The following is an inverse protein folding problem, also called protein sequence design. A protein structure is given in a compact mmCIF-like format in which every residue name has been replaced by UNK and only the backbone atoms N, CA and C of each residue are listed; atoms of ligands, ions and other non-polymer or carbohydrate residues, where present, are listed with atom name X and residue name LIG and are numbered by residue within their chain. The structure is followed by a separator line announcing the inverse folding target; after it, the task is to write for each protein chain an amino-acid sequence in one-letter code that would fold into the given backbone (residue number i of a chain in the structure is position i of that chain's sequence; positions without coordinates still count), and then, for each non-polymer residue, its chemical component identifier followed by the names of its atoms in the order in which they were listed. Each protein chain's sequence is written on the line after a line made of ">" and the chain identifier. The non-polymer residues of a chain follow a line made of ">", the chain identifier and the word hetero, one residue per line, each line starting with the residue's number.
data_IF_282346207940
#
_entry.id   IF_282346207940
#
_cell.length_a   1.000
_cell.length_b   1.000
_cell.length_c   1.000
_cell.angle_alpha   90.00
_cell.angle_beta   90.00
_cell.angle_gamma   90.00
#
_symmetry.space_group_name_H-M   'P 1'
#
loop_
_entity.id
_entity.type
_entity.pdbx_description
1 polymer ?
#
# COMPACT_ATOMS: atom_id res chain seq x y z
N UNK A 1 -8.36 49.85 29.57
CA UNK A 1 -9.17 49.08 28.80
C UNK A 1 -7.99 48.05 28.16
N UNK A 2 -7.27 47.62 27.83
CA UNK A 2 -6.72 47.33 26.79
C UNK A 2 -5.75 45.88 27.20
N UNK A 3 -6.24 45.00 28.15
CA UNK A 3 -5.15 43.83 29.17
C UNK A 3 -6.09 42.40 28.70
N UNK A 4 -7.68 42.58 28.34
CA UNK A 4 -8.17 41.39 28.30
C UNK A 4 -8.18 40.86 26.81
N UNK A 5 -7.97 41.48 25.82
CA UNK A 5 -7.76 40.46 24.81
C UNK A 5 -6.55 39.52 24.26
N UNK A 6 -5.36 40.10 24.98
CA UNK A 6 -4.31 39.33 25.10
C UNK A 6 -4.13 37.97 25.17
N UNK A 7 -4.97 37.73 26.78
CA UNK A 7 -5.04 36.89 27.45
C UNK A 7 -5.89 35.18 26.54
N UNK A 8 -6.78 35.71 26.07
CA UNK A 8 -7.39 35.14 25.37
C UNK A 8 -6.60 34.29 23.86
N UNK A 9 -6.31 35.23 23.34
CA UNK A 9 -5.74 34.75 22.33
C UNK A 9 -4.65 33.80 22.27
N UNK A 10 -3.64 33.90 23.59
CA UNK A 10 -2.71 33.17 24.11
C UNK A 10 -3.39 31.69 24.70
N UNK A 11 -4.14 31.54 25.16
CA UNK A 11 -5.20 30.13 25.70
C UNK A 11 -5.38 29.91 24.46
N UNK A 12 -5.97 30.54 23.30
CA UNK A 12 -6.52 29.54 22.10
C UNK A 12 -4.99 28.67 21.43
N UNK A 13 -4.14 29.98 21.17
CA UNK A 13 -2.68 29.18 20.66
C UNK A 13 -2.33 28.33 21.50
N UNK A 14 -2.31 27.84 22.90
CA UNK A 14 -1.98 27.03 23.99
C UNK A 14 -2.68 25.90 23.28
N UNK A 15 -4.49 25.73 23.23
CA UNK A 15 -5.28 24.92 22.94
C UNK A 15 -5.24 23.89 21.63
N UNK A 16 -4.33 25.00 21.04
CA UNK A 16 -3.93 24.44 19.32
C UNK A 16 -2.91 23.56 19.50
N UNK A 17 -1.97 23.49 20.28
CA UNK A 17 -0.54 23.00 20.26
C UNK A 17 -0.83 22.03 21.31
N UNK A 18 -1.60 21.87 22.56
CA UNK A 18 -2.17 20.46 22.95
C UNK A 18 -2.89 19.72 21.77
N UNK A 19 -3.55 20.11 21.58
CA UNK A 19 -4.79 19.33 20.22
C UNK A 19 -3.63 18.41 18.93
N UNK A 20 -2.58 19.08 18.70
CA UNK A 20 -1.48 18.93 17.60
C UNK A 20 -0.73 18.15 18.28
N UNK A 21 -0.30 18.13 19.66
CA UNK A 21 0.38 17.39 20.41
C UNK A 21 -0.07 15.43 20.64
N UNK A 22 -1.35 15.77 20.85
CA UNK A 22 -2.32 14.49 20.84
C UNK A 22 -2.04 14.02 19.63
N UNK A 23 -2.37 14.67 18.57
CA UNK A 23 -2.93 14.01 16.82
C UNK A 23 -1.58 13.29 16.89
N UNK A 24 -0.38 13.79 17.08
CA UNK A 24 1.24 13.35 16.98
C UNK A 24 1.19 11.81 17.90
N UNK A 25 0.82 12.35 18.79
CA UNK A 25 1.17 11.53 19.90
C UNK A 25 0.57 10.09 19.22
N UNK A 26 -1.00 10.02 19.12
CA UNK A 26 -1.23 9.05 17.90
C UNK A 26 -1.05 8.35 17.07
N UNK A 27 -0.38 9.38 15.94
CA UNK A 27 0.21 9.07 14.83
C UNK A 27 0.98 8.11 15.04
N UNK A 28 2.17 8.13 16.56
CA UNK A 28 3.18 7.63 17.21
C UNK A 28 2.82 6.20 17.28
N UNK A 29 1.70 6.05 17.92
CA UNK A 29 1.42 4.94 19.03
C UNK A 29 1.18 3.95 17.42
N UNK A 30 0.68 4.27 16.46
CA UNK A 30 -0.43 3.91 15.56
C UNK A 30 1.19 2.67 14.72
N UNK A 31 2.06 3.89 14.72
CA UNK A 31 3.25 3.09 13.96
C UNK A 31 4.25 2.01 14.55
N UNK A 32 3.87 1.52 15.85
CA UNK A 32 4.11 0.68 16.91
C UNK A 32 3.81 -0.72 16.54
N UNK A 33 2.40 -0.74 16.22
CA UNK A 33 1.87 -2.66 15.97
C UNK A 33 1.99 -3.56 15.10
N UNK A 34 2.70 -2.72 14.09
CA UNK A 34 3.32 -3.87 12.98
C UNK A 34 4.58 -4.86 13.40
N UNK A 35 4.76 -4.51 14.81
CA UNK A 35 6.25 -5.60 14.59
C UNK A 35 5.72 -6.39 16.23
N UNK A 36 5.10 -7.30 16.31
CA UNK A 36 5.41 -8.11 17.29
C UNK A 36 4.16 -9.20 16.70
N UNK A 37 5.27 -10.27 16.55
CA UNK A 37 4.71 -11.84 16.68
C UNK A 37 5.69 -12.57 15.97
N UNK A 38 7.09 -12.96 16.64
CA UNK A 38 8.26 -14.18 16.66
C UNK A 38 7.54 -14.72 17.31
N UNK A 39 7.36 -15.78 16.56
CA UNK A 39 7.14 -17.49 18.02
C UNK A 39 8.37 -18.31 18.07
N UNK A 40 8.96 -18.19 19.05
CA UNK A 40 10.16 -19.12 19.56
C UNK A 40 9.52 -20.67 19.07
N UNK A 41 10.79 -21.13 17.97
CA UNK A 41 11.10 -22.59 18.38
C UNK A 41 12.37 -22.46 18.13
N UNK A 42 13.19 -22.71 18.67
CA UNK A 42 14.73 -23.22 18.89
C UNK A 42 15.40 -24.07 17.81
N UNK A 43 16.50 -24.25 17.23
CA UNK A 43 17.84 -24.80 17.07
C UNK A 43 18.17 -24.89 15.80
N UNK A 44 19.66 -24.50 15.75
CA UNK A 44 20.57 -24.81 15.10
C UNK A 44 20.62 -24.45 13.58
N UNK A 45 22.38 -24.24 13.46
CA UNK A 45 22.87 -24.66 12.27
C UNK A 45 22.96 -22.97 11.31
N UNK A 46 24.46 -22.43 11.90
CA UNK A 46 24.91 -21.03 10.57
C UNK A 46 25.30 -21.98 9.26
N UNK A 47 25.03 -21.71 8.10
CA UNK A 47 25.68 -21.24 7.01
C UNK A 47 25.49 -20.22 6.54
N UNK A 48 26.46 -19.48 6.19
CA UNK A 48 26.46 -18.26 5.60
C UNK A 48 26.77 -18.12 4.23
N UNK A 49 25.55 -18.31 3.37
CA UNK A 49 25.35 -18.67 2.41
C UNK A 49 25.78 -16.91 1.86
N UNK A 50 26.49 -16.65 1.93
CA UNK A 50 25.99 -14.74 0.80
C UNK A 50 25.37 -15.52 -0.41
N UNK A 51 24.08 -15.76 -0.72
CA UNK A 51 23.15 -15.69 -1.46
C UNK A 51 23.53 -14.01 -2.12
N UNK A 52 24.12 -14.03 -3.45
CA UNK A 52 24.50 -13.30 -3.94
C UNK A 52 23.11 -13.11 -4.92
N UNK A 53 22.29 -11.87 -4.20
CA UNK A 53 21.04 -11.44 -5.02
C UNK A 53 20.86 -11.13 -6.22
N UNK A 54 19.99 -12.39 -6.82
CA UNK A 54 19.57 -12.06 -8.55
C UNK A 54 19.00 -10.71 -8.43
N UNK A 55 19.65 -9.74 -8.75
CA UNK A 55 19.31 -8.11 -8.74
C UNK A 55 18.36 -7.53 -9.54
N UNK A 56 17.55 -8.72 -10.50
CA UNK A 56 16.52 -8.66 -10.62
C UNK A 56 14.80 -8.99 -9.74
N UNK A 57 14.84 -9.06 -8.25
CA UNK A 57 13.52 -9.57 -7.86
C UNK A 57 13.20 -8.48 -6.81
N UNK A 58 12.14 -8.35 -7.15
CA UNK A 58 11.26 -6.86 -6.66
C UNK A 58 11.38 -7.37 -4.64
N UNK A 59 11.39 -6.07 -4.43
CA UNK A 59 11.68 -6.27 -3.20
C UNK A 59 10.17 -6.15 -2.43
N UNK A 60 9.87 -6.39 -1.41
CA UNK A 60 8.71 -6.22 -0.46
C UNK A 60 8.07 -4.95 -0.79
N UNK A 61 8.99 -3.69 -0.99
CA UNK A 61 8.65 -2.26 -0.49
C UNK A 61 7.81 -2.25 -2.29
N UNK A 62 8.96 -2.63 -3.10
CA UNK A 62 8.50 -1.93 -4.64
C UNK A 62 6.95 -3.07 -5.10
N UNK A 63 6.75 -4.21 -4.61
CA UNK A 63 5.24 -5.29 -3.97
C UNK A 63 4.34 -3.93 -3.80
N UNK A 64 4.69 -4.07 -2.30
CA UNK A 64 3.85 -2.77 -2.11
C UNK A 64 3.21 -1.42 -3.10
N UNK A 65 3.99 -0.95 -3.78
CA UNK A 65 3.87 0.46 -4.74
C UNK A 65 3.48 -0.13 -5.53
N UNK A 66 3.85 -1.24 -6.23
CA UNK A 66 3.27 -1.81 -7.41
C UNK A 66 1.59 -2.32 -6.94
N UNK A 67 1.44 -2.82 -6.14
CA UNK A 67 -0.05 -2.85 -5.48
C UNK A 67 -1.00 -1.84 -4.97
N UNK A 68 -0.44 -0.95 -4.58
CA UNK A 68 -1.09 0.46 -4.45
C UNK A 68 -1.67 0.77 -5.98
N UNK A 69 -0.49 1.30 -6.84
CA UNK A 69 -0.89 1.66 -8.01
C UNK A 69 -2.09 0.76 -8.83
N UNK A 70 -1.92 -0.71 -8.50
CA UNK A 70 -3.17 -1.22 -9.17
C UNK A 70 -4.30 -1.03 -8.66
N UNK A 71 -4.24 -1.12 -7.52
CA UNK A 71 -5.71 -0.68 -6.97
C UNK A 71 -6.53 0.70 -6.90
N UNK A 72 -5.94 1.39 -7.10
CA UNK A 72 -5.84 2.89 -7.37
C UNK A 72 -6.65 2.85 -8.77
N UNK A 73 -5.90 2.67 -9.54
CA UNK A 73 -5.95 2.54 -11.34
C UNK A 73 -6.94 1.18 -12.24
N UNK A 74 -7.09 0.38 -10.91
CA UNK A 74 -7.70 -1.17 -11.92
C UNK A 74 -9.01 -1.10 -13.15
N UNK A 75 -9.75 0.27 -12.71
CA UNK A 75 -10.97 0.42 -13.19
C UNK A 75 -10.58 1.13 -14.66
N UNK A 76 -9.43 1.83 -14.84
CA UNK A 76 -9.12 2.20 -16.06
C UNK A 76 -8.40 1.57 -16.70
N UNK A 77 -7.25 0.40 -16.01
CA UNK A 77 -6.43 -0.48 -16.42
C UNK A 77 -7.49 -1.69 -17.15
N UNK A 78 -8.08 -1.56 -16.55
CA UNK A 78 -9.42 -3.26 -16.79
C UNK A 78 -9.81 -2.85 -18.03
N UNK A 79 -9.71 -3.83 -19.29
CA UNK A 79 -10.53 -3.74 -20.64
C UNK A 79 -11.75 -4.22 -20.67
N UNK A 80 -12.13 -4.22 -19.39
CA UNK A 80 -13.74 -4.44 -19.33
C UNK A 80 -14.70 -3.27 -18.63
N UNK A 81 -15.99 -3.30 -18.47
CA UNK A 81 -16.41 -1.77 -17.49
C UNK A 81 -16.72 -2.17 -16.32
N UNK A 82 -17.47 -1.30 -15.86
CA UNK A 82 -18.00 -1.49 -14.60
C UNK A 82 -19.56 -1.80 -14.78
N UNK A 83 -20.16 -2.36 -13.72
CA UNK A 83 -21.48 -3.16 -13.93
C UNK A 83 -22.44 -1.90 -13.16
N UNK A 84 -23.45 -1.11 -13.53
CA UNK A 84 -24.05 -0.50 -13.08
C UNK A 84 -23.99 0.85 -12.41
N UNK A 85 -22.58 1.54 -12.79
CA UNK A 85 -22.15 2.50 -12.38
C UNK A 85 -21.24 2.37 -11.21
N UNK A 86 -20.86 0.92 -10.65
CA UNK A 86 -20.05 0.57 -9.92
C UNK A 86 -18.37 0.79 -9.96
N UNK A 87 -17.49 0.94 -9.24
CA UNK A 87 -15.70 0.96 -9.50
C UNK A 87 -15.50 -0.58 -9.04
N UNK A 88 -14.31 -0.73 -9.93
CA UNK A 88 -13.61 -1.95 -9.83
C UNK A 88 -12.51 -1.79 -8.16
N UNK A 89 -12.41 -2.88 -7.59
CA UNK A 89 -11.49 -2.70 -6.29
C UNK A 89 -11.25 -4.66 -6.27
N UNK A 90 -9.58 -4.11 -6.29
CA UNK A 90 -9.10 -5.47 -6.17
C UNK A 90 -9.11 -6.37 -4.51
N UNK A 91 -9.24 -7.49 -5.05
CA UNK A 91 -9.62 -8.73 -3.57
C UNK A 91 -8.77 -9.11 -3.35
N UNK A 92 -7.54 -9.58 -4.63
CA UNK A 92 -6.39 -10.44 -3.90
C UNK A 92 -4.82 -9.91 -5.48
N UNK A 93 -3.75 -9.99 -5.20
CA UNK A 93 -2.91 -9.50 -5.56
C UNK A 93 -2.21 -10.83 -5.41
N UNK A 94 -1.23 -11.53 -6.22
CA UNK A 94 -0.38 -12.54 -6.35
C UNK A 94 0.65 -12.57 -7.59
N UNK A 95 1.86 -12.28 -7.10
CA UNK A 95 3.06 -12.05 -7.75
C UNK A 95 3.43 -12.84 -8.44
N UNK A 96 3.45 -13.16 -9.46
CA UNK A 96 4.43 -14.66 -10.34
C UNK A 96 5.98 -14.82 -10.75
N UNK A 97 6.05 -13.08 -11.06
CA UNK A 97 7.48 -12.80 -11.02
C UNK A 97 7.44 -11.40 -10.96
N UNK A 98 8.51 -10.79 -11.25
CA UNK A 98 8.88 -9.56 -11.22
C UNK A 98 8.53 -8.69 -12.07
N UNK A 99 7.68 -9.06 -13.22
CA UNK A 99 7.07 -8.43 -14.18
C UNK A 99 5.86 -8.95 -14.64
N UNK A 100 5.12 -10.04 -13.64
CA UNK A 100 4.08 -10.27 -14.06
C UNK A 100 2.83 -11.14 -12.51
N UNK A 101 1.80 -10.43 -12.47
CA UNK A 101 0.90 -10.35 -11.62
C UNK A 101 -0.56 -11.15 -11.89
N UNK A 102 -1.03 -11.98 -11.19
CA UNK A 102 -2.20 -12.03 -11.14
C UNK A 102 -3.10 -11.48 -10.21
N UNK A 103 -3.99 -11.02 -10.76
CA UNK A 103 -5.57 -9.92 -9.69
C UNK A 103 -6.49 -10.76 -10.04
N UNK A 104 -7.47 -10.96 -8.76
CA UNK A 104 -8.76 -10.45 -9.27
C UNK A 104 -9.43 -9.58 -8.12
N UNK A 105 -10.44 -9.16 -8.99
CA UNK A 105 -11.13 -8.12 -8.76
C UNK A 105 -12.66 -7.91 -9.15
N UNK A 106 -13.30 -6.80 -7.98
CA UNK A 106 -14.59 -6.90 -8.34
C UNK A 106 -15.16 -5.79 -8.66
N UNK A 107 -16.69 -5.40 -8.81
CA UNK A 107 -17.70 -3.89 -8.96
C UNK A 107 -18.31 -4.50 -7.81
N UNK A 108 -18.77 -5.57 -7.34
CA UNK A 108 -20.14 -5.88 -6.55
C UNK A 108 -21.04 -6.43 -7.27
N UNK A 109 -20.59 -6.88 -9.09
CA UNK A 109 -21.58 -7.34 -9.45
C UNK A 109 -20.73 -8.51 -10.53
N UNK A 110 -20.00 -8.15 -11.34
CA UNK A 110 -18.97 -8.69 -11.34
C UNK A 110 -17.60 -8.82 -11.07
N UNK A 111 -17.23 -9.95 -10.80
CA UNK A 111 -16.20 -10.56 -10.30
C UNK A 111 -14.96 -11.19 -11.59
N UNK A 112 -13.46 -10.57 -11.51
CA UNK A 112 -12.69 -11.13 -12.74
C UNK A 112 -11.35 -11.68 -12.13
N UNK A 113 -10.76 -12.31 -12.94
CA UNK A 113 -9.00 -12.40 -12.69
C UNK A 113 -8.57 -12.80 -14.15
N UNK A 114 -7.36 -11.40 -13.88
CA UNK A 114 -6.57 -10.99 -14.78
C UNK A 114 -4.71 -11.48 -14.34
N UNK A 115 -4.61 -11.82 -15.61
CA UNK A 115 -2.67 -11.92 -15.44
C UNK A 115 -2.31 -10.32 -16.12
N UNK A 116 -1.79 -9.71 -15.60
CA UNK A 116 -0.95 -8.45 -15.88
C UNK A 116 0.28 -8.36 -15.99
N UNK A 117 0.98 -8.42 -17.01
CA UNK A 117 2.38 -7.79 -17.27
C UNK A 117 2.29 -6.92 -17.49
N UNK A 118 4.15 -6.48 -16.60
CA UNK A 118 4.37 -5.05 -16.16
C UNK A 118 5.75 -4.53 -16.15
N UNK A 119 6.54 -3.62 -16.07
CA UNK A 119 8.03 -3.30 -16.26
C UNK A 119 7.48 -2.26 -14.99
N UNK A 120 8.26 -1.90 -13.78
CA UNK A 120 8.94 -1.45 -12.72
C UNK A 120 9.79 -0.45 -12.60
N UNK A 121 9.82 0.37 -13.37
CA UNK A 121 11.12 1.63 -13.61
C UNK A 121 11.55 2.22 -12.06
N UNK A 122 10.78 2.85 -11.59
CA UNK A 122 10.68 3.02 -10.20
C UNK A 122 9.52 3.31 -9.66
N UNK A 123 8.78 4.04 -7.97
CA UNK A 123 7.53 4.33 -7.58
C UNK A 123 6.55 5.15 -8.30
N UNK A 124 7.19 6.00 -9.01
CA UNK A 124 6.54 6.91 -9.96
C UNK A 124 5.96 6.32 -11.46
N UNK A 125 7.10 5.32 -11.70
CA UNK A 125 7.07 4.86 -13.36
C UNK A 125 6.81 3.84 -13.48
N UNK A 126 5.15 2.92 -13.35
CA UNK A 126 4.97 1.60 -13.55
C UNK A 126 4.25 1.51 -14.95
N UNK A 127 4.43 0.99 -15.86
CA UNK A 127 4.16 0.16 -17.52
C UNK A 127 3.31 -0.62 -16.80
N UNK A 128 2.02 -1.17 -17.42
CA UNK A 128 1.50 -1.88 -17.91
C UNK A 128 1.56 -2.27 -19.28
N UNK A 129 2.00 -3.88 -19.52
CA UNK A 129 2.53 -4.28 -21.02
C UNK A 129 1.44 -4.74 -21.87
N UNK A 130 0.57 -5.77 -20.53
CA UNK A 130 -0.39 -6.65 -21.49
C UNK A 130 -1.07 -6.80 -20.06
N UNK A 131 -2.38 -6.63 -20.20
CA UNK A 131 -3.79 -7.01 -19.01
C UNK A 131 -4.69 -8.05 -19.98
N UNK A 132 -4.89 -9.28 -19.46
CA UNK A 132 -5.69 -10.22 -20.04
C UNK A 132 -6.16 -10.96 -19.19
N UNK A 133 -7.43 -10.89 -19.60
CA UNK A 133 -8.58 -11.27 -18.54
C UNK A 133 -8.98 -13.21 -19.33
N UNK A 134 -8.86 -13.59 -17.85
CA UNK A 134 -9.69 -15.01 -17.53
C UNK A 134 -11.06 -15.41 -17.62
N UNK A 135 -11.56 -15.84 -18.90
CA UNK A 135 -13.04 -16.11 -18.96
C UNK A 135 -13.04 -18.05 -18.50
#
# INVERSE_FOLDING_TARGET
>A
MKNCYSKEKGLLIFSILVLISVILFFFFQNQKQQNTSIGESDSSIIENEVEIGDTNKLTIEEQEIISEYLKENISELSPEKEVLGGKFYITSIDFLSDQKIIAEYEDGHIALKAEIDFEYLDSENIVIKNFKIFN
#
